data_IF_823795176093
#
_entry.id   IF_823795176093
#
_cell.length_a   1.000
_cell.length_b   1.000
_cell.length_c   1.000
_cell.angle_alpha   90.00
_cell.angle_beta   90.00
_cell.angle_gamma   90.00
#
_symmetry.space_group_name_H-M   'P 1'
#
loop_
_entity.id
_entity.type
_entity.pdbx_description
1 polymer ?
#
# COMPACT_ATOMS: atom_id res chain seq x y z
N UNK A 1 -9.02 39.03 23.47
CA UNK A 1 -10.15 38.52 22.15
C UNK A 1 -9.20 37.40 21.80
N UNK A 2 -9.74 36.25 22.73
CA UNK A 2 -8.96 35.07 22.16
C UNK A 2 -10.21 33.42 22.59
N UNK A 3 -11.53 34.04 22.68
CA UNK A 3 -12.70 32.65 22.75
C UNK A 3 -13.13 31.94 21.82
N UNK A 4 -13.42 32.60 21.29
CA UNK A 4 -14.24 32.14 19.63
C UNK A 4 -13.23 30.74 19.03
N UNK A 5 -11.96 30.39 19.08
CA UNK A 5 -11.23 29.90 18.42
C UNK A 5 -11.30 28.33 19.12
N UNK A 6 -11.26 28.12 20.41
CA UNK A 6 -11.44 26.90 21.25
C UNK A 6 -12.64 26.33 21.24
N UNK A 7 -13.98 26.99 20.57
CA UNK A 7 -15.38 26.58 20.52
C UNK A 7 -15.40 25.79 19.29
N UNK A 8 -15.05 26.32 18.41
CA UNK A 8 -14.71 25.86 16.85
C UNK A 8 -14.21 24.58 16.47
N UNK A 9 -13.30 24.08 17.59
CA UNK A 9 -12.79 23.40 17.63
C UNK A 9 -13.30 21.73 18.01
N UNK A 10 -13.75 22.04 19.32
CA UNK A 10 -14.95 21.12 20.25
C UNK A 10 -15.95 20.91 19.38
N UNK A 11 -16.86 21.71 18.51
CA UNK A 11 -17.97 20.80 17.58
C UNK A 11 -17.18 20.23 16.80
N UNK A 12 -16.18 20.51 15.73
CA UNK A 12 -15.04 19.60 14.99
C UNK A 12 -14.77 18.23 15.77
N UNK A 13 -14.23 18.41 16.70
CA UNK A 13 -14.00 16.98 17.46
C UNK A 13 -15.46 16.09 18.15
N UNK A 14 -16.45 16.37 18.29
CA UNK A 14 -17.43 15.73 18.73
C UNK A 14 -18.35 15.18 17.50
N UNK A 15 -18.12 16.31 16.41
CA UNK A 15 -18.63 15.72 15.48
C UNK A 15 -18.25 15.04 14.20
N UNK A 16 -16.96 14.74 14.83
CA UNK A 16 -15.48 13.61 14.30
C UNK A 16 -16.14 12.41 15.10
N UNK A 17 -16.04 12.11 15.97
CA UNK A 17 -16.36 11.38 16.91
C UNK A 17 -17.68 10.28 16.59
N UNK A 18 -18.66 11.11 16.58
CA UNK A 18 -19.97 10.55 16.12
C UNK A 18 -20.02 10.29 14.51
N UNK A 19 -19.48 10.18 13.93
CA UNK A 19 -18.62 10.19 12.40
C UNK A 19 -18.30 8.67 12.06
N UNK A 20 -16.78 9.10 13.43
CA UNK A 20 -16.28 7.64 13.67
C UNK A 20 -16.81 6.65 13.91
N UNK A 21 -17.81 6.97 15.20
CA UNK A 21 -19.06 5.82 15.82
C UNK A 21 -19.65 4.98 14.38
N UNK A 22 -20.60 6.02 13.86
CA UNK A 22 -21.77 5.61 12.46
C UNK A 22 -20.67 4.75 11.30
N UNK A 23 -19.21 4.95 11.52
CA UNK A 23 -18.80 4.36 10.00
C UNK A 23 -17.71 2.97 10.91
N UNK A 24 -17.66 2.94 11.96
CA UNK A 24 -16.67 1.94 12.58
C UNK A 24 -17.57 0.40 12.81
N UNK A 25 -18.60 0.09 12.62
CA UNK A 25 -19.54 -0.96 11.80
C UNK A 25 -19.20 -1.52 11.35
N UNK A 26 -18.72 -0.53 9.87
CA UNK A 26 -18.25 -1.10 8.81
C UNK A 26 -17.21 -2.08 8.75
N UNK A 27 -16.35 -1.93 9.61
CA UNK A 27 -14.94 -2.30 10.21
C UNK A 27 -14.94 -3.59 11.06
N UNK A 28 -16.17 -3.55 11.61
CA UNK A 28 -16.27 -4.51 12.85
C UNK A 28 -16.75 -6.00 11.77
N UNK A 29 -15.99 -6.26 11.10
CA UNK A 29 -16.04 -7.57 10.37
C UNK A 29 -15.08 -8.76 10.85
N UNK A 30 -14.89 -8.70 12.48
CA UNK A 30 -13.49 -9.30 12.89
C UNK A 30 -13.99 -10.78 13.06
N UNK A 31 -15.39 -10.45 13.31
CA UNK A 31 -16.40 -12.29 13.43
C UNK A 31 -15.99 -13.19 12.59
N UNK A 32 -15.95 -13.09 11.80
CA UNK A 32 -15.15 -14.26 10.53
C UNK A 32 -13.75 -15.07 10.73
N UNK A 33 -12.98 -14.51 11.92
CA UNK A 33 -11.90 -15.32 12.33
C UNK A 33 -11.55 -16.56 12.75
N UNK A 34 -13.03 -16.72 13.65
CA UNK A 34 -12.41 -18.09 14.27
C UNK A 34 -12.83 -19.40 14.16
N UNK A 35 -13.14 -19.25 13.11
CA UNK A 35 -13.45 -20.62 12.21
C UNK A 35 -12.26 -20.94 10.64
N UNK A 36 -11.11 -20.19 10.85
CA UNK A 36 -10.36 -20.74 10.10
C UNK A 36 -9.18 -21.95 10.44
N UNK A 37 -8.84 -22.82 9.73
CA UNK A 37 -7.99 -23.52 10.18
C UNK A 37 -6.64 -22.99 10.25
N UNK A 38 -6.21 -24.80 10.79
CA UNK A 38 -4.73 -24.43 11.35
C UNK A 38 -3.75 -23.66 10.67
N UNK A 39 -3.84 -23.99 9.47
CA UNK A 39 -2.91 -22.36 8.97
C UNK A 39 -3.35 -21.26 8.90
N UNK A 40 -4.80 -20.76 9.03
CA UNK A 40 -5.40 -19.62 9.04
C UNK A 40 -4.60 -19.01 10.74
N UNK A 41 -4.74 -19.63 11.76
CA UNK A 41 -4.25 -19.18 13.22
C UNK A 41 -2.74 -19.50 12.93
N UNK A 42 -1.81 -19.19 11.99
CA UNK A 42 -0.38 -19.04 12.17
C UNK A 42 -0.46 -17.83 11.46
N UNK A 43 -1.31 -17.48 10.61
CA UNK A 43 -1.41 -16.43 9.88
C UNK A 43 -1.91 -15.43 10.96
N UNK A 44 -3.04 -15.46 11.59
CA UNK A 44 -3.80 -14.53 12.63
C UNK A 44 -2.62 -14.35 13.85
N UNK A 45 -1.50 -14.85 13.83
CA UNK A 45 -0.40 -14.81 14.85
C UNK A 45 0.29 -13.47 14.69
N UNK A 46 0.62 -13.69 12.90
CA UNK A 46 1.15 -11.86 12.54
C UNK A 46 0.37 -11.85 11.92
N UNK A 47 -0.43 -10.54 12.32
CA UNK A 47 -1.58 -9.69 11.71
C UNK A 47 -1.36 -9.52 10.32
N UNK A 48 -2.65 -9.11 9.32
CA UNK A 48 -2.70 -8.44 8.43
C UNK A 48 -1.60 -7.54 7.46
N UNK A 49 -0.77 -6.77 8.56
CA UNK A 49 -0.12 -6.20 8.00
C UNK A 49 1.42 -7.16 7.71
N UNK A 50 1.83 -8.15 7.69
CA UNK A 50 2.23 -8.91 7.18
C UNK A 50 2.26 -9.20 5.43
N UNK A 51 1.07 -9.17 5.88
CA UNK A 51 0.46 -9.49 4.14
C UNK A 51 0.72 -8.66 3.09
N UNK A 52 0.28 -7.71 3.68
CA UNK A 52 0.39 -6.21 3.20
C UNK A 52 1.60 -5.93 2.65
N UNK A 53 2.55 -5.97 3.60
CA UNK A 53 4.20 -5.78 3.65
C UNK A 53 4.77 -6.76 2.45
N UNK A 54 4.49 -7.92 2.70
CA UNK A 54 4.88 -8.81 1.76
C UNK A 54 4.54 -8.27 0.30
N UNK A 55 3.46 -8.33 0.03
CA UNK A 55 2.69 -8.31 -1.46
C UNK A 55 3.40 -6.28 -1.55
N UNK A 56 3.30 -5.40 -0.91
CA UNK A 56 4.02 -4.18 -1.27
C UNK A 56 5.51 -4.23 -1.61
N UNK A 57 6.63 -4.97 -0.90
CA UNK A 57 7.42 -5.58 -0.77
C UNK A 57 7.75 -6.22 -2.61
N UNK A 58 7.13 -7.20 -2.71
CA UNK A 58 6.90 -7.61 -3.97
C UNK A 58 6.86 -6.77 -5.40
N UNK A 59 5.51 -5.83 -4.71
CA UNK A 59 5.46 -4.55 -6.07
C UNK A 59 6.58 -4.27 -6.44
N UNK A 60 7.33 -3.64 -5.30
CA UNK A 60 8.34 -2.57 -5.74
C UNK A 60 9.78 -3.25 -6.19
N UNK A 61 9.57 -4.92 -5.91
CA UNK A 61 10.85 -5.45 -6.33
C UNK A 61 10.30 -5.86 -7.79
N UNK A 62 9.09 -6.23 -8.27
CA UNK A 62 8.65 -6.22 -9.73
C UNK A 62 8.89 -4.80 -10.35
N UNK A 63 8.49 -3.80 -9.91
CA UNK A 63 9.17 -2.62 -10.54
C UNK A 63 10.48 -2.38 -10.94
N UNK A 64 11.42 -2.47 -10.03
CA UNK A 64 12.11 -1.92 -9.95
C UNK A 64 13.18 -3.28 -11.05
N UNK A 65 12.74 -4.07 -11.25
CA UNK A 65 13.61 -5.11 -11.51
C UNK A 65 12.67 -4.89 -13.02
N UNK A 66 11.78 -4.72 -13.48
CA UNK A 66 11.20 -4.22 -14.50
C UNK A 66 12.11 -2.99 -15.30
N UNK A 67 12.20 -2.00 -14.68
CA UNK A 67 13.11 -0.43 -15.28
C UNK A 67 14.22 -0.67 -15.44
N UNK A 68 15.07 -1.91 -14.59
CA UNK A 68 16.36 -2.20 -14.28
C UNK A 68 16.35 -3.15 -16.30
N UNK A 69 15.73 -3.87 -16.32
CA UNK A 69 15.25 -4.62 -17.29
C UNK A 69 15.15 -4.29 -18.60
N UNK A 70 14.17 -3.59 -18.50
CA UNK A 70 13.74 -2.38 -20.01
C UNK A 70 15.03 -1.39 -20.00
N UNK A 71 15.74 -0.84 -19.29
CA UNK A 71 16.89 0.16 -19.64
C UNK A 71 17.78 -0.62 -20.25
N UNK A 72 18.49 -1.91 -19.70
CA UNK A 72 19.31 -2.75 -20.81
C UNK A 72 18.98 -3.12 -21.46
N UNK A 73 17.45 -3.49 -21.98
CA UNK A 73 16.81 -3.99 -23.41
C UNK A 73 17.02 -2.72 -23.96
N UNK A 74 16.97 -1.37 -23.89
CA UNK A 74 17.01 -0.48 -25.20
C UNK A 74 18.50 0.17 -25.13
N UNK A 75 19.26 0.07 -24.29
CA UNK A 75 20.94 -0.25 -24.36
C UNK A 75 21.65 -1.00 -25.48
N UNK A 76 21.07 -2.30 -25.39
CA UNK A 76 21.21 -3.04 -26.50
C UNK A 76 20.80 -3.00 -27.93
N UNK A 77 19.87 -2.67 -27.66
CA UNK A 77 19.10 -1.77 -29.05
C UNK A 77 19.86 -0.62 -29.63
N UNK A 78 20.47 0.53 -28.68
CA UNK A 78 21.09 1.51 -29.22
C UNK A 78 22.35 0.94 -29.48
N UNK A 79 23.10 0.54 -29.07
CA UNK A 79 24.35 -0.68 -28.94
C UNK A 79 24.35 -1.03 -30.94
N UNK A 80 23.44 -1.77 -30.75
CA UNK A 80 23.26 -2.32 -32.38
C UNK A 80 22.65 -1.42 -33.56
N UNK A 81 22.17 -0.31 -33.33
CA UNK A 81 21.77 0.88 -34.57
C UNK A 81 22.92 1.28 -34.55
N UNK A 82 23.58 1.63 -33.48
CA UNK A 82 24.91 2.66 -33.92
C UNK A 82 26.22 2.11 -34.58
N UNK A 83 26.36 0.46 -34.45
CA UNK A 83 27.31 -0.15 -34.76
C UNK A 83 27.04 -0.79 -36.82
N UNK A 84 25.40 -0.68 -36.69
CA UNK A 84 25.02 -0.75 -38.68
C UNK A 84 25.09 0.43 -38.97
N UNK A 85 25.04 1.56 -37.92
CA UNK A 85 25.78 2.94 -38.86
C UNK A 85 26.73 3.33 -39.37
N UNK A 86 27.57 2.17 -38.58
CA UNK A 86 28.97 3.30 -38.45
C UNK A 86 29.65 2.20 -39.59
N UNK A 87 29.75 0.91 -40.06
CA UNK A 87 30.05 0.14 -40.89
C UNK A 87 29.53 0.24 -42.79
N UNK A 88 28.64 1.17 -42.74
CA UNK A 88 28.27 1.84 -44.19
C UNK A 88 29.55 3.02 -44.39
#
# INVERSE_FOLDING_TARGET
MNFSLIQLQQDTVAAADTLSEAYASKWESSSGLEQAGPLMQTLASHDLIFIVLIVSLIIWLVLLFFIIRTDKKVEQLEDQVEQLNTSD
#
